data_IF_243731099623
#
_entry.id   IF_243731099623
#
_cell.length_a   1.000
_cell.length_b   1.000
_cell.length_c   1.000
_cell.angle_alpha   90.00
_cell.angle_beta   90.00
_cell.angle_gamma   90.00
#
_symmetry.space_group_name_H-M   'P 1'
#
loop_
_entity.id
_entity.type
_entity.pdbx_description
1 polymer ?
#
# COMPACT_ATOMS: atom_id res chain seq x y z
N UNK A 1 -10.21 3.56 -5.15
CA UNK A 1 -9.65 3.34 -4.38
C UNK A 1 -9.15 4.30 -3.83
N UNK A 2 -8.52 4.75 -2.31
CA UNK A 2 -7.92 5.91 -1.43
C UNK A 2 -6.95 5.47 -0.88
N UNK A 3 -5.86 5.91 -0.30
CA UNK A 3 -5.18 6.14 0.27
C UNK A 3 -4.35 6.78 1.20
N UNK A 4 -3.70 6.82 2.49
CA UNK A 4 -2.81 7.91 3.12
C UNK A 4 -1.50 7.31 3.60
N UNK A 5 -0.63 8.30 3.64
CA UNK A 5 0.89 8.00 4.16
C UNK A 5 0.55 6.94 5.17
N UNK A 6 1.80 6.04 5.49
CA UNK A 6 1.68 4.84 6.88
C UNK A 6 0.57 3.92 6.59
N UNK A 7 -0.36 3.48 5.17
CA UNK A 7 -1.28 2.79 5.01
C UNK A 7 -0.43 1.49 4.26
N UNK A 8 -1.06 0.16 4.85
CA UNK A 8 -0.06 -0.92 4.26
C UNK A 8 -1.07 -1.00 2.90
N UNK A 9 0.08 -1.42 1.17
CA UNK A 9 -0.23 -1.94 0.16
C UNK A 9 0.18 -3.49 0.11
N UNK A 10 -1.19 -3.74 -0.27
CA UNK A 10 -1.21 -5.42 -0.33
C UNK A 10 -1.40 -5.81 -1.58
N UNK A 11 -0.77 -6.35 -3.05
CA UNK A 11 -0.67 -6.62 -3.68
C UNK A 11 -1.04 -8.21 -4.17
N UNK A 12 -1.54 -9.02 -4.24
CA UNK A 12 -1.88 -10.29 -4.33
C UNK A 12 -1.93 -10.91 -5.56
N UNK A 13 -0.85 -12.05 -5.25
CA UNK A 13 -0.11 -12.69 -6.19
C UNK A 13 -1.40 -13.50 -7.42
N UNK A 14 -1.57 -13.55 -8.57
CA UNK A 14 -2.76 -14.39 -9.00
C UNK A 14 -2.16 -15.70 -9.39
N UNK A 15 -1.32 -16.25 -9.05
CA UNK A 15 -0.87 -17.70 -9.42
C UNK A 15 -0.39 -18.22 -7.95
N UNK A 16 -0.59 -19.30 -7.75
CA UNK A 16 -0.15 -20.06 -7.13
C UNK A 16 1.07 -19.70 -7.00
N UNK A 17 2.17 -19.72 -5.54
CA UNK A 17 3.32 -19.59 -5.51
C UNK A 17 3.98 -18.24 -5.65
N UNK A 18 3.19 -17.20 -6.22
CA UNK A 18 3.75 -15.89 -6.09
C UNK A 18 3.33 -15.21 -4.90
N UNK A 19 4.43 -14.57 -4.22
CA UNK A 19 4.20 -14.45 -2.82
C UNK A 19 3.64 -12.47 -2.99
N UNK A 20 2.39 -12.28 -2.21
CA UNK A 20 1.81 -11.33 -2.06
C UNK A 20 3.00 -10.03 -1.87
N UNK A 21 3.15 -9.47 -2.89
CA UNK A 21 3.53 -7.78 -2.48
C UNK A 21 3.44 -6.50 -1.69
N UNK A 22 3.51 -6.69 -0.47
CA UNK A 22 3.52 -6.27 0.70
C UNK A 22 4.31 -5.27 1.08
N UNK A 23 4.45 -3.98 1.20
CA UNK A 23 4.76 -2.22 1.34
C UNK A 23 4.26 -1.46 2.02
N UNK A 24 4.50 -0.68 2.60
CA UNK A 24 3.71 0.54 3.27
C UNK A 24 3.97 1.76 2.41
N UNK A 25 2.75 2.15 2.15
CA UNK A 25 2.34 4.07 1.23
C UNK A 25 3.20 5.06 2.54
N UNK A 26 4.22 5.07 1.85
CA UNK A 26 5.34 6.44 2.67
C UNK A 26 4.82 7.95 2.03
N UNK A 27 3.95 7.75 0.96
CA UNK A 27 3.35 8.95 0.43
C UNK A 27 2.58 9.10 -0.93
N UNK A 28 1.67 9.99 -0.65
CA UNK A 28 0.23 9.80 -1.91
C UNK A 28 0.69 10.42 -2.99
N UNK A 29 0.82 9.98 -3.88
CA UNK A 29 0.98 11.24 -4.82
C UNK A 29 -0.24 11.90 -5.71
N UNK A 30 -1.37 11.02 -6.27
CA UNK A 30 -2.41 11.83 -6.41
C UNK A 30 -3.77 12.16 -5.79
N UNK A 31 -4.03 13.36 -6.03
CA UNK A 31 -5.22 14.05 -5.39
C UNK A 31 -6.01 13.20 -4.52
N UNK A 32 -6.10 14.05 -3.69
CA UNK A 32 -7.64 13.17 -2.34
C UNK A 32 -6.80 11.95 -1.97
N UNK A 33 -6.09 11.33 -1.91
CA UNK A 33 -5.78 10.14 -1.53
C UNK A 33 -5.70 9.20 -2.74
N UNK A 34 -5.79 9.42 -4.30
CA UNK A 34 -5.82 8.58 -5.38
C UNK A 34 -4.36 8.56 -5.44
N UNK A 35 -4.36 7.03 -6.44
CA UNK A 35 -3.00 6.89 -7.11
C UNK A 35 -2.63 7.91 -8.07
N UNK A 36 -1.49 7.61 -8.46
CA UNK A 36 -0.17 6.89 -7.86
C UNK A 36 -0.13 6.51 -6.65
N UNK A 37 1.37 5.74 -6.00
CA UNK A 37 1.29 5.50 -4.33
C UNK A 37 2.73 5.17 -4.45
N UNK A 38 3.53 5.98 -3.39
CA UNK A 38 5.06 5.88 -3.47
C UNK A 38 5.10 5.02 -2.37
N UNK A 39 5.25 3.24 -2.42
CA UNK A 39 5.67 2.46 -1.51
C UNK A 39 6.73 1.72 -1.48
N UNK A 40 7.21 1.67 0.14
CA UNK A 40 8.31 1.05 0.79
C UNK A 40 7.88 -0.53 0.71
N UNK A 41 8.24 -1.54 0.34
CA UNK A 41 8.63 -2.79 -0.15
C UNK A 41 9.45 -3.27 1.44
N UNK A 42 9.28 -4.77 1.88
CA UNK A 42 9.80 -5.02 3.46
C UNK A 42 11.06 -5.43 3.12
N UNK A 43 11.37 -5.92 1.74
CA UNK A 43 12.73 -5.88 1.17
C UNK A 43 13.46 -4.49 0.81
N UNK A 44 13.54 -3.40 1.50
CA UNK A 44 13.62 -2.32 1.28
C UNK A 44 13.56 -1.63 0.00
N UNK A 45 13.46 -2.22 -1.00
CA UNK A 45 12.66 -1.25 -2.14
C UNK A 45 11.66 -0.39 -1.84
N UNK A 46 12.01 1.16 -3.23
CA UNK A 46 10.89 1.97 -2.65
C UNK A 46 10.28 2.03 -4.44
N UNK A 47 8.89 2.06 -4.52
CA UNK A 47 8.79 1.83 -5.81
C UNK A 47 7.50 2.97 -6.09
N UNK A 48 7.13 3.47 -7.09
CA UNK A 48 6.05 3.73 -7.41
C UNK A 48 4.84 3.44 -8.00
N UNK A 49 3.83 2.58 -7.60
CA UNK A 49 3.11 1.50 -7.42
C UNK A 49 1.61 2.42 -8.01
N UNK A 50 0.77 1.63 -9.31
CA UNK A 50 -0.84 1.97 -9.30
C UNK A 50 -1.43 0.96 -8.97
N UNK A 51 -2.37 0.87 -8.15
CA UNK A 51 -2.72 -0.11 -7.42
C UNK A 51 -3.91 -1.14 -8.56
N UNK A 52 -3.94 -2.09 -8.92
CA UNK A 52 -4.79 -2.97 -9.54
C UNK A 52 -6.33 -3.21 -9.33
N UNK A 53 -6.59 -4.46 -9.68
CA UNK A 53 -8.00 -5.53 -9.18
C UNK A 53 -7.86 -6.12 -8.30
N UNK A 54 -6.74 -6.81 -8.46
CA UNK A 54 -5.99 -7.33 -6.94
C UNK A 54 -5.07 -6.86 -5.90
N UNK A 55 -5.22 -5.14 -5.85
CA UNK A 55 -4.57 -4.66 -5.09
C UNK A 55 -5.90 -4.45 -3.40
N UNK A 56 -5.13 -4.19 -2.42
CA UNK A 56 -5.81 -4.01 -1.30
C UNK A 56 -4.99 -3.26 -0.60
N UNK A 57 -5.99 -2.05 0.09
CA UNK A 57 -5.29 -1.28 1.14
C UNK A 57 -5.10 -1.22 2.55
N UNK A 58 -4.46 -1.35 3.35
CA UNK A 58 -4.65 -1.71 4.64
C UNK A 58 -4.99 -0.15 5.20
N UNK A 59 -6.06 0.72 5.64
CA UNK A 59 -5.73 1.38 6.74
C UNK A 59 -5.43 0.97 7.68
N UNK A 60 -4.01 1.61 8.51
CA UNK A 60 -3.68 1.95 9.82
C UNK A 60 -5.34 2.03 10.64
N UNK A 61 -5.95 1.30 10.83
CA UNK A 61 -6.68 2.01 12.51
C UNK A 61 -6.17 2.57 13.55
N UNK A 62 -6.48 4.14 13.72
CA UNK A 62 -5.44 4.89 14.60
C UNK A 62 -6.31 4.35 15.91
N UNK A 63 -6.17 3.50 16.45
CA UNK A 63 -6.63 2.81 17.93
C UNK A 63 -5.79 2.50 18.72
N UNK A 64 -4.71 2.67 18.44
CA UNK A 64 -3.23 2.94 19.35
C UNK A 64 -2.62 4.04 19.55
N UNK A 65 -3.03 5.03 19.02
CA UNK A 65 -2.40 6.62 19.50
C UNK A 65 -3.78 7.16 20.50
N UNK A 66 -3.55 6.72 21.74
CA UNK A 66 -3.93 7.13 22.82
C UNK A 66 -3.88 6.22 24.20
N UNK A 67 -2.73 6.09 24.71
CA UNK A 67 -2.50 5.89 25.94
C UNK A 67 -1.21 6.81 26.53
#
# INVERSE_FOLDING_TARGET
>A
MRATAGDQFVQHGRVVGQHDKVGEIVEVLGQDGNPPFRVRFTDGHVGVCSPGPDTEIRHRTASEEQR
#
